data_IF_448241453156
#
_entry.id   IF_448241453156
#
_cell.length_a   1.000
_cell.length_b   1.000
_cell.length_c   1.000
_cell.angle_alpha   90.00
_cell.angle_beta   90.00
_cell.angle_gamma   90.00
#
_symmetry.space_group_name_H-M   'P 1'
#
loop_
_entity.id
_entity.type
_entity.pdbx_description
1 polymer ?
#
# COMPACT_ATOMS: atom_id res chain seq x y z
N UNK A 1 16.75 -9.27 1.99
CA UNK A 1 15.53 -8.72 1.40
C UNK A 1 14.50 -8.60 2.18
N UNK A 2 13.85 -7.78 2.61
CA UNK A 2 12.52 -7.69 2.66
C UNK A 2 11.54 -7.73 1.60
N UNK A 3 11.16 -9.26 1.42
CA UNK A 3 9.77 -9.01 0.47
C UNK A 3 8.62 -8.11 0.64
N UNK A 4 8.16 -7.04 0.28
CA UNK A 4 7.47 -6.27 0.47
C UNK A 4 5.70 -6.88 -0.08
N UNK A 5 4.85 -7.31 0.55
CA UNK A 5 3.35 -7.68 0.25
C UNK A 5 2.58 -7.35 0.30
N UNK A 6 2.10 -6.93 -0.36
CA UNK A 6 0.51 -6.42 0.20
C UNK A 6 0.22 -6.37 1.24
N UNK A 7 -0.06 -7.26 2.05
CA UNK A 7 -0.29 -7.26 3.45
C UNK A 7 0.80 -6.59 4.21
N UNK A 8 2.35 -6.33 4.09
CA UNK A 8 3.24 -5.83 4.28
C UNK A 8 3.30 -3.98 4.08
N UNK A 9 2.96 -4.02 2.73
CA UNK A 9 2.31 -2.58 2.95
C UNK A 9 1.03 -1.54 2.83
N UNK A 10 0.19 -2.49 3.44
CA UNK A 10 -0.90 -2.11 3.79
C UNK A 10 -0.67 -1.51 5.25
N UNK A 11 -0.01 -2.66 6.04
CA UNK A 11 0.36 -2.76 7.38
C UNK A 11 1.21 -1.28 7.58
N UNK A 12 2.35 -1.11 6.44
CA UNK A 12 2.97 -0.15 6.52
C UNK A 12 3.03 0.95 6.47
N UNK A 13 1.83 1.35 5.48
CA UNK A 13 1.06 2.43 5.37
C UNK A 13 -0.23 2.94 6.61
N UNK A 14 -0.85 2.10 6.60
CA UNK A 14 -1.64 2.34 8.05
C UNK A 14 -0.72 2.83 9.50
N UNK A 15 0.57 2.34 9.88
CA UNK A 15 0.86 2.31 10.76
C UNK A 15 1.76 3.57 10.12
N UNK A 16 2.69 4.61 9.29
CA UNK A 16 2.69 5.84 8.69
C UNK A 16 1.87 6.62 8.90
N UNK A 17 0.79 6.62 8.59
CA UNK A 17 -0.37 7.57 9.00
C UNK A 17 -0.85 7.55 10.27
N UNK A 18 -0.66 6.68 11.14
CA UNK A 18 -1.17 6.46 12.30
C UNK A 18 -2.80 6.46 12.59
N UNK A 19 -3.12 5.45 11.48
CA UNK A 19 -4.61 5.31 11.82
C UNK A 19 -4.75 3.71 12.09
N UNK A 20 -6.12 3.45 12.86
CA UNK A 20 -6.11 2.28 13.30
C UNK A 20 -7.15 1.15 12.40
N UNK A 21 -7.03 -0.04 11.95
CA UNK A 21 -7.24 -0.98 11.56
C UNK A 21 -8.95 -0.85 11.36
N UNK A 22 -9.43 -0.20 12.75
CA UNK A 22 -11.00 0.00 12.77
C UNK A 22 -11.44 0.99 12.09
N UNK A 23 -10.77 1.81 12.17
CA UNK A 23 -10.68 3.38 11.41
C UNK A 23 -10.81 3.56 9.96
N UNK A 24 -9.84 2.21 9.27
CA UNK A 24 -10.06 2.30 7.47
C UNK A 24 -11.20 1.49 7.50
N UNK A 25 -11.51 0.25 8.33
CA UNK A 25 -12.76 -0.22 7.91
C UNK A 25 -13.61 0.43 7.74
N UNK A 26 -14.39 1.42 8.94
CA UNK A 26 -15.13 1.71 8.79
C UNK A 26 -15.12 3.05 7.48
N UNK A 27 -14.41 3.88 7.42
CA UNK A 27 -13.86 4.31 6.34
C UNK A 27 -14.11 3.89 4.89
N UNK A 28 -13.73 2.80 4.46
CA UNK A 28 -13.96 1.93 3.63
C UNK A 28 -15.65 1.02 3.20
N UNK A 29 -16.53 1.51 4.60
CA UNK A 29 -17.49 0.85 4.41
C UNK A 29 -17.57 -0.94 4.67
N UNK A 30 -16.40 -1.55 5.07
CA UNK A 30 -15.94 -2.72 5.18
C UNK A 30 -15.63 -2.97 6.68
N UNK A 31 -15.97 -4.51 6.86
CA UNK A 31 -15.49 -5.31 7.98
C UNK A 31 -14.14 -5.40 8.08
N UNK A 32 -13.74 -4.82 9.83
CA UNK A 32 -12.52 -5.32 10.06
C UNK A 32 -12.10 -6.04 9.67
N UNK A 33 -12.68 -7.60 9.87
CA UNK A 33 -11.96 -8.89 9.76
C UNK A 33 -11.33 -8.61 8.46
N UNK A 34 -12.25 -8.34 7.12
CA UNK A 34 -11.60 -7.93 6.05
C UNK A 34 -10.37 -7.37 5.85
N UNK A 35 -9.94 -6.41 6.67
CA UNK A 35 -8.74 -5.26 6.29
C UNK A 35 -7.71 -6.39 7.21
N UNK A 36 -8.12 -6.91 8.29
CA UNK A 36 -6.87 -7.62 8.73
C UNK A 36 -6.83 -9.26 7.97
N UNK A 37 -7.80 -9.66 7.19
CA UNK A 37 -7.62 -10.92 6.95
C UNK A 37 -6.50 -10.18 5.56
N UNK A 38 -6.71 -8.95 4.79
CA UNK A 38 -5.18 -8.63 4.04
C UNK A 38 -4.21 -8.17 4.58
N UNK A 39 -3.95 -7.72 5.51
CA UNK A 39 -2.89 -7.43 6.37
C UNK A 39 -2.18 -8.74 6.92
N UNK A 40 -2.95 -9.87 7.09
CA UNK A 40 -2.82 -11.06 6.94
C UNK A 40 -2.28 -11.96 6.12
N UNK A 41 -1.97 -11.28 5.02
CA UNK A 41 -2.32 -12.26 3.30
C UNK A 41 -3.48 -12.21 3.18
N UNK A 42 -4.26 -12.98 3.34
CA UNK A 42 -5.81 -13.47 3.08
C UNK A 42 -5.93 -12.31 1.38
N UNK A 43 -7.04 -13.63 0.80
CA UNK A 43 -7.30 -12.79 -0.99
C UNK A 43 -8.21 -11.18 -0.32
N UNK A 44 -7.68 -10.34 -1.20
CA UNK A 44 -8.37 -9.08 -1.68
C UNK A 44 -8.76 -8.60 -2.95
N UNK A 45 -10.42 -8.49 -2.86
CA UNK A 45 -10.88 -8.09 -4.07
C UNK A 45 -10.60 -6.35 -4.44
N UNK A 46 -9.76 -5.81 -5.21
CA UNK A 46 -9.44 -4.75 -6.28
C UNK A 46 -10.96 -4.13 -6.04
N UNK A 47 -12.08 -4.44 -6.03
CA UNK A 47 -13.44 -3.39 -5.78
C UNK A 47 -13.16 -2.91 -4.43
N UNK A 48 -13.14 -3.75 -3.66
CA UNK A 48 -12.92 -3.93 -2.21
C UNK A 48 -11.84 -2.90 -1.81
N UNK A 49 -10.73 -3.00 -2.44
CA UNK A 49 -9.00 -1.91 -1.74
C UNK A 49 -9.42 -0.61 -2.27
N UNK A 50 -9.62 -0.62 -3.05
CA UNK A 50 -9.89 0.81 -4.13
C UNK A 50 -11.00 1.85 -2.85
N UNK A 51 -11.68 1.07 -2.00
CA UNK A 51 -12.46 2.47 -1.35
C UNK A 51 -11.84 2.84 -0.19
N UNK A 52 -10.60 2.32 0.64
CA UNK A 52 -9.17 2.46 1.42
C UNK A 52 -9.08 3.50 0.63
N UNK A 53 -8.56 4.01 -0.46
CA UNK A 53 -7.66 4.70 -0.86
C UNK A 53 -8.23 6.38 -0.34
N UNK A 54 -9.05 7.10 -0.45
CA UNK A 54 -9.12 8.11 0.96
C UNK A 54 -8.45 8.22 2.12
N UNK A 55 -8.69 7.16 2.96
CA UNK A 55 -8.34 7.20 4.67
C UNK A 55 -6.63 6.37 4.19
N UNK A 56 -6.08 5.48 3.61
CA UNK A 56 -5.03 5.35 3.29
C UNK A 56 -3.96 6.29 2.95
N UNK A 57 -4.60 7.40 1.98
CA UNK A 57 -4.21 8.29 0.98
C UNK A 57 -3.32 8.28 -0.07
N UNK A 58 -3.78 7.11 -0.47
CA UNK A 58 -3.38 6.85 -1.77
C UNK A 58 -4.02 6.97 -3.19
N UNK A 59 -3.76 6.86 -4.10
CA UNK A 59 -4.33 6.56 -5.29
C UNK A 59 -4.69 5.12 -5.72
N UNK A 60 -6.43 5.15 -6.31
CA UNK A 60 -6.53 4.27 -6.37
C UNK A 60 -5.75 3.37 -7.20
N UNK A 61 -5.11 3.46 -8.43
CA UNK A 61 -4.38 2.87 -9.21
C UNK A 61 -3.38 2.32 -8.73
N UNK A 62 -2.37 2.71 -7.31
CA UNK A 62 -1.65 2.42 -6.43
C UNK A 62 -2.29 0.81 -5.55
N UNK A 63 -3.04 0.98 -5.11
CA UNK A 63 -3.76 -0.01 -4.67
C UNK A 63 -4.13 -1.15 -5.92
N UNK A 64 -4.58 -0.91 -6.89
CA UNK A 64 -4.83 -1.74 -7.64
C UNK A 64 -3.77 -2.62 -8.58
N UNK A 65 -2.78 -2.10 -8.66
CA UNK A 65 -1.27 -2.16 -8.86
C UNK A 65 -0.84 -3.15 -7.71
N UNK A 66 -0.60 -2.62 -6.68
CA UNK A 66 -0.67 -4.09 -4.86
C UNK A 66 -1.53 -4.77 -5.14
N UNK A 67 -2.64 -4.92 -5.60
CA UNK A 67 -3.79 -6.27 -5.42
C UNK A 67 -3.33 -7.10 -6.78
N UNK A 68 -3.11 -6.45 -7.74
CA UNK A 68 -2.25 -6.96 -9.49
C UNK A 68 -1.27 -7.77 -8.85
N UNK A 69 -0.43 -7.33 -8.12
CA UNK A 69 1.27 -7.85 -7.61
C UNK A 69 1.02 -9.52 -6.90
N UNK A 70 -0.48 -9.92 -6.44
CA UNK A 70 -0.78 -10.84 -6.04
C UNK A 70 -0.35 -12.43 -6.83
N UNK A 71 -0.74 -11.95 -8.45
CA UNK A 71 -0.34 -12.46 -9.35
C UNK A 71 0.99 -13.05 -9.75
N UNK A 72 1.90 -12.31 -9.25
CA UNK A 72 3.37 -12.40 -9.33
C UNK A 72 4.04 -12.21 -7.89
N UNK A 73 4.82 -13.40 -7.87
CA UNK A 73 5.47 -13.12 -6.43
C UNK A 73 6.76 -12.18 -6.06
N UNK A 74 7.54 -11.71 -7.84
CA UNK A 74 8.34 -10.95 -8.32
C UNK A 74 8.33 -9.65 -8.14
N UNK A 75 6.39 -9.19 -7.97
CA UNK A 75 6.15 -7.63 -9.14
C UNK A 75 5.83 -7.10 -7.93
N UNK A 76 7.78 -6.36 -7.41
CA UNK A 76 7.67 -4.82 -6.83
C UNK A 76 8.95 -4.53 -6.76
N UNK A 77 9.45 -3.47 -7.27
CA UNK A 77 9.30 -2.36 -6.44
C UNK A 77 8.33 -1.17 -6.84
N UNK A 78 7.86 -0.28 -5.75
CA UNK A 78 7.52 1.35 -5.84
C UNK A 78 8.36 1.63 -7.12
N UNK A 79 7.93 2.59 -8.01
CA UNK A 79 9.20 3.40 -8.54
C UNK A 79 10.09 4.57 -7.52
N UNK A 80 11.32 4.21 -7.15
CA UNK A 80 12.09 5.01 -6.56
C UNK A 80 11.84 5.94 -6.37
N UNK A 81 11.26 6.96 -5.26
CA UNK A 81 10.92 8.33 -5.60
C UNK A 81 13.05 8.73 -5.60
N UNK A 82 12.84 9.47 -7.03
CA UNK A 82 14.31 10.22 -6.99
C UNK A 82 14.02 11.52 -5.98
N UNK A 83 14.83 10.98 -4.85
CA UNK A 83 15.45 12.18 -4.04
C UNK A 83 16.01 12.85 -5.14
N UNK A 84 15.90 14.17 -5.24
CA UNK A 84 16.76 15.04 -6.26
C UNK A 84 17.69 15.95 -4.86
N UNK A 85 18.60 15.05 -5.15
CA UNK A 85 19.88 15.78 -4.83
C UNK A 85 20.27 16.84 -5.53
N UNK A 86 19.58 18.04 -4.94
CA UNK A 86 20.06 19.36 -5.79
C UNK A 86 21.44 19.33 -5.36
N UNK A 87 22.03 19.72 -5.95
CA UNK A 87 23.52 20.77 -6.06
C UNK A 87 24.92 19.05 -5.73
N UNK A 88 25.68 19.49 -6.43
CA UNK A 88 26.60 20.28 -6.64
C UNK A 88 27.48 19.85 -7.35
N UNK A 89 28.53 20.53 -8.27
CA UNK A 89 29.98 20.53 -8.59
C UNK A 89 30.47 19.23 -9.39
N UNK A 90 31.32 19.16 -10.43
CA UNK A 90 32.14 20.21 -10.81
C UNK A 90 33.22 19.72 -11.77
N UNK A 91 33.83 20.31 -12.57
CA UNK A 91 34.84 20.11 -13.34
C UNK A 91 35.60 18.65 -12.60
N UNK A 92 36.35 17.63 -13.76
CA UNK A 92 37.46 17.75 -14.54
C UNK A 92 37.71 16.75 -15.76
#
# INVERSE_FOLDING_TARGET
GQTTTLAGFLRHRRHTLGVDLHHVAEAAILPSAVIAGWEAGGPAAPSQMIRCAPVLQLPEAVLLTAADGRRDPGYWPLPAIRTTAHGSEGAE
#
